data_IF_984885007984
#
_entry.id   IF_984885007984
#
_cell.length_a   1.000
_cell.length_b   1.000
_cell.length_c   1.000
_cell.angle_alpha   90.00
_cell.angle_beta   90.00
_cell.angle_gamma   90.00
#
_symmetry.space_group_name_H-M   'P 1'
#
loop_
_entity.id
_entity.type
_entity.pdbx_description
1 polymer ?
#
# COMPACT_ATOMS: atom_id res chain seq x y z
N UNK A 1 35.11 -12.31 11.12
CA UNK A 1 34.45 -12.98 9.67
C UNK A 1 34.37 -11.28 9.12
N UNK A 2 34.85 -11.68 8.02
CA UNK A 2 34.42 -9.98 7.14
C UNK A 2 32.92 -10.52 6.77
N UNK A 3 31.94 -9.54 6.79
CA UNK A 3 30.55 -9.38 5.58
C UNK A 3 30.85 -8.58 4.75
N UNK A 4 30.72 -9.82 3.82
CA UNK A 4 30.97 -8.97 2.51
C UNK A 4 29.10 -8.04 2.09
N UNK A 5 30.03 -6.46 1.83
CA UNK A 5 28.42 -5.95 1.69
C UNK A 5 28.04 -6.14 0.34
N UNK A 6 26.82 -7.32 -0.07
CA UNK A 6 26.16 -7.41 -1.31
C UNK A 6 26.18 -5.77 -2.13
N UNK A 7 26.88 -5.19 -3.26
CA UNK A 7 26.15 -4.33 -3.76
C UNK A 7 25.22 -4.79 -4.69
N UNK A 8 23.53 -4.25 -4.42
CA UNK A 8 22.72 -4.48 -4.93
C UNK A 8 22.65 -3.92 -6.64
N UNK A 9 23.06 -4.71 -7.80
CA UNK A 9 23.23 -3.78 -9.20
C UNK A 9 21.48 -3.34 -9.26
N UNK A 10 21.75 -1.91 -9.22
CA UNK A 10 20.07 -1.39 -9.78
C UNK A 10 19.17 -1.91 -11.30
N UNK A 11 18.52 -2.58 -11.16
CA UNK A 11 17.87 -2.85 -12.86
C UNK A 11 18.00 -1.54 -13.36
N UNK A 12 18.30 -1.20 -14.73
CA UNK A 12 18.47 -0.47 -15.66
C UNK A 12 16.82 0.21 -16.45
N UNK A 13 15.77 -0.83 -15.92
CA UNK A 13 14.57 -0.59 -16.01
C UNK A 13 14.14 0.70 -15.50
N UNK A 14 13.47 1.62 -16.08
CA UNK A 14 12.78 2.61 -15.27
C UNK A 14 11.86 2.50 -14.29
N UNK A 15 11.23 3.15 -13.17
CA UNK A 15 10.58 3.08 -12.08
C UNK A 15 9.41 3.58 -12.47
N UNK A 16 7.96 2.59 -12.36
CA UNK A 16 6.56 2.71 -12.65
C UNK A 16 6.79 3.82 -11.19
N UNK A 17 5.92 5.30 -11.31
CA UNK A 17 5.44 5.60 -10.78
C UNK A 17 3.73 6.18 -10.68
N UNK A 18 3.20 6.15 -9.56
CA UNK A 18 1.64 5.73 -9.60
C UNK A 18 1.52 7.29 -9.05
N UNK A 19 0.29 8.16 -9.85
CA UNK A 19 0.06 9.86 -8.37
C UNK A 19 -1.38 9.66 -8.60
N UNK A 20 -1.85 9.37 -6.89
CA UNK A 20 -2.85 9.27 -6.44
C UNK A 20 -3.40 10.68 -5.67
N UNK A 21 -4.15 11.49 -6.49
CA UNK A 21 -4.26 12.56 -5.88
C UNK A 21 -5.83 12.99 -5.98
N UNK A 22 -6.60 13.88 -5.47
CA UNK A 22 -7.84 13.92 -4.93
C UNK A 22 -8.50 14.71 -4.10
N UNK A 23 -9.43 15.43 -4.04
CA UNK A 23 -10.77 15.54 -2.71
C UNK A 23 -11.32 14.48 -2.10
N UNK A 24 -12.06 14.74 -1.08
CA UNK A 24 -12.68 13.77 -0.04
C UNK A 24 -12.08 12.57 0.39
N UNK A 25 -12.01 12.19 -0.28
CA UNK A 25 -11.70 10.04 -0.41
C UNK A 25 -10.62 9.78 -1.09
N UNK A 26 -9.89 10.50 -1.57
CA UNK A 26 -8.46 9.74 -2.27
C UNK A 26 -7.49 9.16 -1.05
N UNK A 27 -7.24 9.61 -0.21
CA UNK A 27 -6.37 9.17 0.89
C UNK A 27 -6.79 7.59 1.46
N UNK A 28 -8.20 7.05 1.54
CA UNK A 28 -8.93 6.11 2.12
C UNK A 28 -9.29 6.03 3.59
N UNK A 29 -10.17 6.53 3.43
CA UNK A 29 -10.68 6.94 5.12
C UNK A 29 -11.50 5.23 5.28
N UNK A 30 -11.44 4.14 4.52
CA UNK A 30 -12.09 3.00 4.61
C UNK A 30 -11.36 2.48 5.98
N UNK A 31 -11.97 1.45 6.84
CA UNK A 31 -10.94 0.60 7.71
C UNK A 31 -11.13 -1.08 6.89
N UNK A 32 -10.01 -1.39 8.31
CA UNK A 32 -9.34 -2.75 7.65
C UNK A 32 -10.78 -3.77 8.20
N UNK A 33 -11.76 -3.49 9.13
CA UNK A 33 -12.74 -4.44 9.09
C UNK A 33 -13.70 -4.25 7.97
N UNK A 34 -13.87 -3.26 7.25
CA UNK A 34 -14.69 -3.32 5.93
C UNK A 34 -14.30 -4.09 4.95
N UNK A 35 -12.67 -4.86 4.43
CA UNK A 35 -12.31 -5.31 3.62
C UNK A 35 -13.16 -6.24 3.19
N UNK A 36 -13.72 -6.81 3.50
CA UNK A 36 -14.36 -8.01 3.54
C UNK A 36 -15.26 -7.85 2.51
N UNK A 37 -15.96 -6.86 2.63
CA UNK A 37 -17.68 -6.34 1.76
C UNK A 37 -16.89 -6.38 0.71
N UNK A 38 -15.97 -6.59 -0.15
CA UNK A 38 -15.18 -6.58 -1.48
C UNK A 38 -15.60 -8.38 -1.74
N UNK A 39 -15.71 -9.07 -1.11
CA UNK A 39 -16.28 -10.40 -1.34
C UNK A 39 -18.10 -11.12 -1.50
N UNK A 40 -18.84 -9.54 -1.02
CA UNK A 40 -19.95 -9.41 -0.82
C UNK A 40 -20.86 -9.53 -2.64
N UNK A 41 -19.89 -8.86 -3.41
CA UNK A 41 -20.81 -8.84 -4.55
C UNK A 41 -19.64 -9.76 -5.85
N UNK A 42 -20.51 -10.93 -5.79
CA UNK A 42 -19.64 -11.98 -7.17
C UNK A 42 -18.92 -11.37 -7.93
N UNK A 43 -18.72 -10.05 -8.72
CA UNK A 43 -17.82 -9.93 -9.44
C UNK A 43 -16.77 -9.03 -8.87
N UNK A 44 -17.05 -8.77 -7.79
CA UNK A 44 -15.29 -8.20 -6.95
C UNK A 44 -15.14 -9.10 -5.89
N UNK A 45 -15.78 -10.61 -5.39
CA UNK A 45 -15.17 -11.55 -5.10
C UNK A 45 -13.69 -11.85 -5.17
N UNK A 46 -13.28 -12.15 -6.63
CA UNK A 46 -12.03 -12.55 -6.96
C UNK A 46 -10.94 -11.68 -6.92
N UNK A 47 -11.30 -10.10 -6.64
CA UNK A 47 -10.35 -9.05 -6.17
C UNK A 47 -9.93 -9.56 -4.08
N UNK A 48 -10.86 -9.42 -3.81
CA UNK A 48 -11.11 -10.03 -2.53
C UNK A 48 -9.48 -11.17 -1.93
N UNK A 49 -9.76 -12.19 -2.80
CA UNK A 49 -8.99 -13.35 -3.23
C UNK A 49 -7.71 -12.86 -3.16
N UNK A 50 -7.26 -11.72 -4.35
CA UNK A 50 -5.98 -11.45 -4.47
C UNK A 50 -5.51 -11.01 -2.83
N UNK A 51 -6.39 -9.49 -2.69
CA UNK A 51 -5.60 -8.74 -1.77
C UNK A 51 -5.47 -9.40 -0.47
N UNK A 52 -5.89 -11.09 -0.31
CA UNK A 52 -5.19 -11.54 0.78
C UNK A 52 -4.08 -12.34 0.65
N UNK A 53 -3.09 -12.60 1.69
CA UNK A 53 -2.23 -13.70 1.99
C UNK A 53 -2.95 -14.93 2.64
N UNK A 54 -1.63 -15.77 2.22
CA UNK A 54 -2.15 -17.52 2.61
C UNK A 54 -2.83 -17.46 4.10
N UNK A 55 -2.56 -16.33 5.37
CA UNK A 55 -2.81 -16.61 6.42
C UNK A 55 -4.61 -15.67 6.44
N UNK A 56 -5.17 -15.02 5.21
CA UNK A 56 -6.37 -14.22 5.16
C UNK A 56 -5.97 -12.60 5.63
N UNK A 57 -4.90 -12.66 6.06
CA UNK A 57 -4.79 -11.32 6.20
C UNK A 57 -4.30 -10.09 4.59
N UNK A 58 -4.47 -8.99 4.99
CA UNK A 58 -4.22 -8.01 3.54
C UNK A 58 -2.55 -8.54 3.23
N UNK A 59 -2.64 -9.06 1.75
CA UNK A 59 -1.41 -9.23 1.22
C UNK A 59 -0.74 -7.49 0.92
N UNK A 60 0.72 -8.12 1.24
CA UNK A 60 1.70 -6.96 1.10
C UNK A 60 1.69 -6.91 -0.30
N UNK A 61 2.37 -5.79 -1.16
CA UNK A 61 2.41 -6.36 -2.33
C UNK A 61 4.29 -6.04 -2.89
N UNK A 62 4.60 -7.41 -3.43
CA UNK A 62 5.56 -7.13 -4.41
C UNK A 62 5.97 -6.22 -5.14
N UNK A 63 7.22 -5.61 -4.78
CA UNK A 63 7.96 -4.64 -5.56
C UNK A 63 7.27 -2.70 -5.57
N UNK A 64 6.71 -2.65 -5.02
CA UNK A 64 5.86 -1.75 -4.58
C UNK A 64 5.94 -1.43 -3.04
N UNK A 65 5.94 -0.04 -3.00
CA UNK A 65 5.71 0.91 -1.82
C UNK A 65 4.94 1.82 -2.18
N UNK A 66 4.30 2.99 -0.99
CA UNK A 66 3.75 4.01 -0.85
C UNK A 66 4.18 4.64 0.07
N UNK A 67 3.80 6.38 -0.24
CA UNK A 67 4.14 7.13 0.76
C UNK A 67 2.51 7.89 0.66
N UNK A 68 2.12 8.23 1.55
CA UNK A 68 0.40 8.99 1.63
C UNK A 68 0.53 9.79 2.76
N UNK A 69 -0.06 10.92 2.50
CA UNK A 69 -0.08 12.07 3.25
C UNK A 69 -1.46 12.17 4.24
N UNK A 70 -1.30 11.72 5.32
CA UNK A 70 -2.71 11.65 6.16
C UNK A 70 -2.73 13.11 7.00
N UNK A 71 -3.95 13.75 7.03
CA UNK A 71 -3.60 15.05 8.13
C UNK A 71 -3.77 16.47 7.87
N UNK A 72 -4.83 16.74 8.11
CA UNK A 72 -5.15 18.45 8.45
C UNK A 72 -4.37 18.77 8.70
N UNK A 73 -4.13 19.73 7.63
CA UNK A 73 -2.90 21.37 7.90
C UNK A 73 -2.92 22.14 8.70
N UNK A 74 -2.76 21.56 9.96
CA UNK A 74 -2.42 22.35 11.45
C UNK A 74 -1.16 22.76 11.94
N UNK A 75 -0.45 23.01 10.83
CA UNK A 75 0.94 23.97 11.20
C UNK A 75 1.98 22.80 11.45
N UNK A 76 2.20 21.68 11.40
CA UNK A 76 3.05 20.63 11.89
C UNK A 76 3.02 19.74 11.07
N UNK A 77 3.96 18.81 10.25
CA UNK A 77 4.13 17.84 9.32
C UNK A 77 3.36 17.16 9.18
N UNK A 78 2.27 17.10 7.91
CA UNK A 78 1.22 16.28 7.63
C UNK A 78 1.66 14.73 7.82
N UNK A 79 1.39 14.01 8.55
CA UNK A 79 1.49 12.52 9.34
C UNK A 79 1.81 11.61 8.27
N UNK A 80 2.51 12.24 7.75
CA UNK A 80 3.44 10.86 6.02
C UNK A 80 3.59 9.82 6.68
N UNK A 81 2.69 8.56 5.92
CA UNK A 81 3.44 7.03 6.42
C UNK A 81 3.09 6.67 4.98
N UNK A 82 5.00 5.79 5.27
CA UNK A 82 5.46 5.25 4.46
C UNK A 82 5.58 3.74 4.25
N UNK A 83 5.44 3.03 3.18
CA UNK A 83 6.14 1.64 3.45
C UNK A 83 5.82 0.73 2.12
N UNK A 84 5.58 -0.51 2.59
CA UNK A 84 5.70 -1.48 1.09
C UNK A 84 3.81 -1.54 1.18
N UNK A 85 3.13 -1.21 0.11
CA UNK A 85 1.92 -1.15 -0.21
C UNK A 85 1.09 -2.11 0.59
N UNK A 86 0.21 -1.97 1.26
CA UNK A 86 -0.87 -2.91 1.99
C UNK A 86 -1.97 -2.16 2.72
N UNK A 87 -2.95 -2.76 2.56
CA UNK A 87 -4.23 -2.22 3.54
C UNK A 87 -3.63 -2.15 5.14
N UNK A 88 -4.16 -1.29 5.49
CA UNK A 88 -3.80 -0.57 7.20
C UNK A 88 -2.68 -0.44 7.70
N UNK A 89 -1.82 0.46 6.71
CA UNK A 89 -0.39 1.07 6.81
C UNK A 89 -1.04 2.36 7.77
#
# INVERSE_FOLDING_TARGET
>A
MLAASSTIAADDKPIKVFILAGQSNMEGHAKVETFDYIGDDPATAPLLKMMRGADGKPAVAEGAWISYLTGHYEGNANGEAMGKLTAGL
#
